data_IF_605449765732
#
_entry.id   IF_605449765732
#
_cell.length_a   1.000
_cell.length_b   1.000
_cell.length_c   1.000
_cell.angle_alpha   90.00
_cell.angle_beta   90.00
_cell.angle_gamma   90.00
#
_symmetry.space_group_name_H-M   'P 1'
#
loop_
_entity.id
_entity.type
_entity.pdbx_description
1 polymer ?
#
# COMPACT_ATOMS: atom_id res chain seq x y z
N UNK A 1 3.63 31.70 3.68
CA UNK A 1 4.42 30.66 2.42
C UNK A 1 3.69 31.24 1.22
N UNK A 2 4.06 31.09 0.12
CA UNK A 2 3.36 31.39 -1.20
C UNK A 2 3.02 29.98 -1.63
N UNK A 3 1.76 30.45 -2.29
CA UNK A 3 1.08 28.90 -3.16
C UNK A 3 2.58 28.06 -3.67
N UNK A 4 3.08 28.99 -4.34
CA UNK A 4 3.94 28.75 -5.44
C UNK A 4 5.26 27.87 -5.28
N UNK A 5 5.73 28.57 -3.90
CA UNK A 5 6.44 27.74 -3.08
C UNK A 5 6.45 26.45 -2.84
N UNK A 6 4.80 26.44 -2.09
CA UNK A 6 4.19 25.11 -1.93
C UNK A 6 4.26 23.88 -2.94
N UNK A 7 3.43 24.64 -4.32
CA UNK A 7 3.45 23.64 -5.37
C UNK A 7 4.97 23.10 -5.89
N UNK A 8 5.78 23.88 -5.49
CA UNK A 8 7.42 23.73 -6.10
C UNK A 8 7.63 22.47 -4.72
N UNK A 9 7.39 23.06 -3.61
CA UNK A 9 7.95 21.74 -2.76
C UNK A 9 7.23 20.14 -2.50
N UNK A 10 5.77 20.31 -3.07
CA UNK A 10 5.25 19.12 -3.45
C UNK A 10 5.47 18.11 -4.36
N UNK A 11 5.45 18.93 -5.83
CA UNK A 11 6.22 18.49 -7.03
C UNK A 11 8.13 17.92 -6.85
N UNK A 12 8.68 18.66 -5.56
CA UNK A 12 9.92 17.99 -5.24
C UNK A 12 10.01 17.03 -4.98
N UNK A 13 9.25 16.64 -3.93
CA UNK A 13 8.75 15.45 -3.51
C UNK A 13 8.34 14.11 -4.38
N UNK A 14 7.92 14.20 -5.24
CA UNK A 14 7.25 13.32 -6.03
C UNK A 14 8.69 13.40 -7.08
N UNK A 15 9.35 14.44 -7.71
CA UNK A 15 10.48 14.21 -8.24
C UNK A 15 11.69 13.16 -7.79
N UNK A 16 11.99 13.85 -6.66
CA UNK A 16 12.94 13.00 -5.60
C UNK A 16 12.26 11.55 -5.48
N UNK A 17 11.89 11.25 -4.98
CA UNK A 17 11.35 9.95 -4.63
C UNK A 17 11.25 9.26 -6.19
N UNK A 18 10.81 9.41 -7.16
CA UNK A 18 10.71 8.67 -8.34
C UNK A 18 12.06 9.16 -9.38
N UNK A 19 13.29 10.00 -9.23
CA UNK A 19 14.35 9.74 -9.42
C UNK A 19 15.54 8.81 -8.32
N UNK A 20 14.93 8.52 -7.27
CA UNK A 20 15.43 7.59 -6.03
C UNK A 20 14.88 5.74 -6.36
N UNK A 21 13.91 5.68 -6.77
CA UNK A 21 13.13 4.46 -7.23
C UNK A 21 13.39 3.83 -8.19
N UNK A 22 14.81 3.68 -8.55
CA UNK A 22 15.59 2.55 -9.21
C UNK A 22 15.45 1.05 -8.43
N UNK A 23 15.53 1.11 -7.26
CA UNK A 23 15.46 -0.20 -6.29
C UNK A 23 13.92 -0.41 -6.27
N UNK A 24 13.77 -1.37 -5.31
CA UNK A 24 12.71 -1.95 -4.79
C UNK A 24 11.72 -0.53 -4.26
N UNK A 25 10.26 -0.73 -4.65
CA UNK A 25 9.30 0.46 -4.19
C UNK A 25 9.43 0.44 -2.81
N UNK A 26 9.54 -0.61 -2.00
CA UNK A 26 9.96 -0.29 -0.64
C UNK A 26 11.32 0.39 -0.17
N UNK A 27 11.32 0.52 -0.40
CA UNK A 27 13.35 0.71 0.26
C UNK A 27 13.18 1.96 0.95
N UNK A 28 12.59 2.98 0.51
CA UNK A 28 12.05 4.18 1.04
C UNK A 28 10.51 4.54 1.54
N UNK A 29 10.01 3.63 2.18
CA UNK A 29 9.03 3.92 2.60
C UNK A 29 8.03 5.74 2.59
N UNK A 30 9.07 6.07 3.77
CA UNK A 30 8.89 7.48 4.12
C UNK A 30 8.76 8.40 2.85
N UNK A 31 9.93 8.33 1.81
CA UNK A 31 9.90 9.05 0.73
C UNK A 31 8.81 8.66 -0.36
N UNK A 32 8.30 7.49 -0.06
CA UNK A 32 7.20 7.04 -0.95
C UNK A 32 5.86 7.57 -0.51
N UNK A 33 5.72 7.54 1.10
CA UNK A 33 4.24 8.40 1.56
C UNK A 33 4.11 9.76 1.74
N UNK A 34 5.70 10.37 1.61
CA UNK A 34 5.68 11.75 1.49
C UNK A 34 5.38 12.08 0.07
N UNK A 35 5.46 11.19 -1.20
CA UNK A 35 5.33 11.65 -2.65
C UNK A 35 3.78 11.20 -2.68
N UNK A 36 3.01 9.99 -2.50
CA UNK A 36 1.66 9.98 -2.87
C UNK A 36 0.91 11.53 -1.53
N UNK A 37 1.19 12.10 -0.61
CA UNK A 37 0.71 12.92 -0.09
C UNK A 37 0.70 14.27 -0.75
N UNK A 38 1.79 14.24 -0.79
CA UNK A 38 2.52 15.15 -2.18
C UNK A 38 1.30 15.65 -3.05
N UNK A 39 1.25 14.08 -4.38
CA UNK A 39 0.16 14.09 -5.19
C UNK A 39 -1.18 14.67 -4.91
N UNK A 40 -1.25 14.07 -3.59
CA UNK A 40 -2.93 13.72 -3.24
C UNK A 40 -3.21 15.63 -2.84
N UNK A 41 -2.21 16.05 -1.99
CA UNK A 41 -1.90 17.57 -2.09
C UNK A 41 -2.35 18.69 -3.13
N UNK A 42 -1.23 18.63 -4.48
CA UNK A 42 -1.15 19.08 -5.28
C UNK A 42 -2.39 19.04 -5.75
N UNK A 43 -3.46 17.94 -5.93
CA UNK A 43 -4.85 17.84 -6.39
C UNK A 43 -5.80 18.21 -5.81
N UNK A 44 -5.78 18.62 -4.10
CA UNK A 44 -6.81 19.05 -3.38
C UNK A 44 -6.64 20.73 -3.46
N UNK A 45 -5.37 21.38 -3.90
CA UNK A 45 -5.37 22.48 -3.55
C UNK A 45 -5.76 22.58 -5.36
N UNK A 46 -5.87 22.07 -6.38
CA UNK A 46 -6.25 22.11 -7.81
C UNK A 46 -5.14 22.76 -8.37
N UNK A 47 -3.91 22.54 -8.10
CA UNK A 47 -2.80 22.78 -9.19
C UNK A 47 -2.10 22.86 -10.30
N UNK A 48 -2.57 23.14 -11.59
CA UNK A 48 -2.38 22.47 -12.89
C UNK A 48 -1.04 22.77 -13.15
N UNK A 49 -0.14 22.56 -11.74
CA UNK A 49 1.21 22.30 -12.73
C UNK A 49 1.65 20.93 -12.33
N UNK A 50 0.39 20.22 -11.70
CA UNK A 50 0.54 18.16 -11.56
C UNK A 50 0.37 17.68 -13.06
N UNK A 51 -0.67 18.77 -13.63
CA UNK A 51 -0.89 18.17 -15.23
C UNK A 51 0.00 18.22 -15.76
N UNK A 52 0.99 19.56 -16.22
CA UNK A 52 2.24 19.60 -16.57
C UNK A 52 3.31 19.09 -16.79
N UNK A 53 3.24 17.92 -15.36
CA UNK A 53 4.46 17.20 -15.07
C UNK A 53 3.89 15.35 -14.99
N UNK A 54 1.69 15.49 -15.40
CA UNK A 54 1.32 14.36 -15.42
C UNK A 54 2.15 12.82 -16.26
N UNK A 55 2.47 13.48 -17.14
CA UNK A 55 2.93 12.59 -18.32
C UNK A 55 4.14 11.97 -17.64
N UNK A 56 5.45 12.55 -17.23
CA UNK A 56 6.74 12.32 -16.97
C UNK A 56 6.34 11.37 -15.83
N UNK A 57 5.53 11.91 -14.76
CA UNK A 57 5.39 11.29 -13.41
C UNK A 57 4.44 9.49 -13.35
N UNK A 58 3.30 9.57 -14.45
CA UNK A 58 2.53 8.39 -14.59
C UNK A 58 3.94 7.41 -15.08
N UNK A 59 4.31 7.97 -16.37
CA UNK A 59 4.83 6.79 -17.19
C UNK A 59 6.17 6.16 -15.96
N UNK A 60 6.69 7.00 -15.14
CA UNK A 60 8.01 6.55 -14.19
C UNK A 60 7.37 5.85 -12.66
N UNK A 61 6.06 5.86 -13.07
CA UNK A 61 4.94 5.31 -11.80
C UNK A 61 4.60 4.24 -12.15
N UNK A 62 4.74 3.05 -10.76
CA UNK A 62 3.86 1.87 -10.24
C UNK A 62 2.51 2.44 -10.44
N UNK A 63 1.69 1.16 -9.93
CA UNK A 63 0.07 1.63 -9.98
C UNK A 63 -0.11 2.37 -8.69
N UNK A 64 0.07 2.06 -7.61
CA UNK A 64 -0.25 2.92 -6.24
C UNK A 64 -0.13 3.86 -6.71
N UNK A 65 1.06 4.95 -7.41
CA UNK A 65 1.08 6.42 -7.46
C UNK A 65 0.65 6.91 -8.66
N UNK A 66 0.56 6.12 -9.78
CA UNK A 66 -0.49 6.00 -10.89
C UNK A 66 -2.48 5.88 -10.33
N UNK A 67 -2.60 5.49 -9.28
CA UNK A 67 -4.04 5.52 -8.92
C UNK A 67 -4.42 7.56 -8.60
N UNK A 68 -3.35 7.36 -7.33
CA UNK A 68 -3.45 8.49 -7.02
C UNK A 68 -3.21 9.56 -7.67
N UNK A 69 -2.43 9.92 -8.82
CA UNK A 69 -1.94 10.57 -10.14
C UNK A 69 -3.48 10.88 -10.36
N UNK A 70 -4.01 9.84 -10.64
CA UNK A 70 -5.44 9.64 -11.71
C UNK A 70 -6.31 10.01 -10.96
N UNK A 71 -6.39 10.08 -9.23
CA UNK A 71 -7.75 10.78 -8.79
C UNK A 71 -6.83 12.08 -8.25
N UNK A 72 -5.80 12.67 -8.32
CA UNK A 72 -5.73 14.01 -8.20
C UNK A 72 -6.31 14.90 -9.52
N UNK A 73 -5.51 14.44 -10.29
CA UNK A 73 -5.68 15.07 -11.93
C UNK A 73 -7.97 14.46 -12.01
N UNK A 74 -8.31 14.32 -11.72
CA UNK A 74 -9.88 13.69 -11.42
C UNK A 74 -10.09 15.30 -10.49
N UNK A 75 -9.69 15.53 -9.90
CA UNK A 75 -9.68 16.95 -8.44
C UNK A 75 -8.89 18.39 -9.50
N UNK A 76 -8.47 18.18 -10.21
CA UNK A 76 -7.83 19.16 -10.46
C UNK A 76 -8.92 19.75 -11.90
N UNK A 77 -9.24 18.61 -12.55
CA UNK A 77 -10.01 18.82 -14.25
C UNK A 77 -10.79 19.55 -14.29
N UNK A 78 -11.68 20.42 -13.46
CA UNK A 78 -12.78 21.40 -13.58
C UNK A 78 -12.11 22.31 -14.29
N UNK A 79 -12.39 22.09 -15.84
CA UNK A 79 -11.72 22.80 -16.82
C UNK A 79 -11.16 22.70 -18.14
N UNK A 80 -10.26 21.94 -17.50
CA UNK A 80 -9.30 21.57 -18.23
C UNK A 80 -9.87 19.82 -19.49
N UNK A 81 -9.92 20.33 -20.79
CA UNK A 81 -10.79 19.59 -21.75
C UNK A 81 -9.49 18.32 -21.79
N UNK A 82 -8.38 18.09 -21.46
CA UNK A 82 -7.09 17.05 -21.50
C UNK A 82 -7.48 16.22 -20.23
N UNK A 83 -7.93 16.05 -19.26
CA UNK A 83 -8.10 15.12 -18.02
C UNK A 83 -8.99 13.86 -19.19
N UNK A 84 -10.29 14.48 -19.56
CA UNK A 84 -11.20 12.99 -20.74
C UNK A 84 -10.49 12.45 -21.35
N UNK A 85 -9.80 12.79 -22.11
CA UNK A 85 -8.53 11.77 -23.08
C UNK A 85 -7.82 10.88 -22.11
N UNK A 86 -7.06 11.30 -21.30
CA UNK A 86 -6.13 11.18 -20.72
C UNK A 86 -6.61 9.98 -20.14
N UNK A 87 -7.53 10.45 -19.46
CA UNK A 87 -8.28 8.85 -18.48
C UNK A 87 -8.81 8.25 -19.17
N UNK A 88 -9.54 8.54 -20.12
CA UNK A 88 -10.35 7.18 -21.32
C UNK A 88 -8.74 6.67 -21.98
N UNK A 89 -7.94 6.86 -22.57
CA UNK A 89 -6.76 6.05 -23.32
C UNK A 89 -6.79 5.34 -21.55
N UNK A 90 -6.55 5.58 -20.63
CA UNK A 90 -5.89 4.81 -19.45
C UNK A 90 -7.08 3.62 -19.13
N UNK A 91 -8.42 4.11 -19.20
CA UNK A 91 -9.22 3.03 -19.13
C UNK A 91 -9.42 2.22 -19.69
N UNK A 92 -9.50 2.33 -21.28
CA UNK A 92 -9.11 1.59 -22.47
C UNK A 92 -7.89 0.64 -22.39
N UNK A 93 -6.93 1.04 -22.47
CA UNK A 93 -5.66 0.54 -22.21
C UNK A 93 -5.76 -1.06 -21.81
N UNK A 94 -5.28 -2.01 -22.16
CA UNK A 94 -4.73 -3.36 -21.86
C UNK A 94 -3.88 -3.77 -20.93
N UNK A 95 -2.63 -2.97 -21.23
CA UNK A 95 -1.34 -2.33 -20.57
C UNK A 95 -1.35 -2.27 -19.24
N UNK A 96 -2.80 -1.22 -19.29
CA UNK A 96 -2.45 -0.91 -17.94
C UNK A 96 -3.44 -1.95 -16.85
N UNK A 97 -3.17 -2.30 -15.14
CA UNK A 97 -3.11 -3.12 -14.58
C UNK A 97 -5.14 -2.57 -14.49
N UNK A 98 -6.10 -3.68 -13.90
CA UNK A 98 -7.49 -3.44 -13.59
C UNK A 98 -7.82 -2.48 -12.54
N UNK A 99 -7.03 -2.25 -11.58
CA UNK A 99 -6.79 -1.39 -10.30
C UNK A 99 -6.95 0.07 -10.61
N UNK A 100 -5.84 0.07 -11.56
CA UNK A 100 -5.49 1.80 -12.72
C UNK A 100 -7.12 1.83 -13.36
N UNK A 101 -7.07 0.60 -14.25
CA UNK A 101 -8.53 1.17 -15.30
C UNK A 101 -9.29 1.58 -14.46
N UNK A 102 -9.71 1.06 -13.26
CA UNK A 102 -11.15 0.96 -12.36
C UNK A 102 -11.31 2.73 -11.94
N UNK A 103 -10.10 2.84 -11.18
CA UNK A 103 -9.95 4.67 -10.94
C UNK A 103 -9.58 5.17 -12.03
N UNK A 104 -9.44 5.04 -13.24
CA UNK A 104 -9.70 5.80 -14.48
C UNK A 104 -10.98 5.92 -15.27
N UNK A 105 -12.29 4.99 -14.88
CA UNK A 105 -13.66 4.88 -14.83
C UNK A 105 -14.17 5.97 -13.93
N UNK A 106 -13.67 5.45 -12.87
CA UNK A 106 -14.71 6.32 -11.81
C UNK A 106 -14.06 7.87 -11.88
N UNK A 107 -12.98 8.45 -12.28
CA UNK A 107 -12.86 9.77 -12.22
C UNK A 107 -13.59 10.11 -13.72
N UNK A 108 -13.68 9.48 -15.00
CA UNK A 108 -14.32 9.56 -16.06
C UNK A 108 -15.67 10.27 -15.63
N UNK A 109 -16.36 9.40 -15.08
CA UNK A 109 -17.68 9.29 -14.71
C UNK A 109 -17.93 11.26 -13.86
N UNK A 110 -17.03 10.97 -12.90
CA UNK A 110 -17.12 12.07 -11.84
C UNK A 110 -16.44 13.43 -12.36
N UNK A 111 -16.22 13.63 -13.65
CA UNK A 111 -15.57 14.52 -14.56
C UNK A 111 -16.70 14.91 -15.42
N UNK A 112 -17.76 14.20 -15.98
CA UNK A 112 -18.78 13.96 -16.48
C UNK A 112 -18.59 13.67 -18.05
N UNK A 113 -17.61 12.94 -18.01
CA UNK A 113 -16.83 12.27 -19.68
C UNK A 113 -17.19 11.06 -20.00
N UNK A 114 -17.67 10.56 -21.15
CA UNK A 114 -17.85 9.28 -21.15
C UNK A 114 -17.06 8.51 -20.68
N UNK A 115 -17.68 7.48 -19.69
CA UNK A 115 -17.46 6.31 -18.89
C UNK A 115 -17.11 4.98 -19.02
N UNK A 116 -17.81 4.68 -20.00
CA UNK A 116 -18.01 2.85 -20.52
C UNK A 116 -17.57 2.75 -22.00
N UNK A 117 -16.83 1.62 -22.25
CA UNK A 117 -16.30 1.27 -23.17
C UNK A 117 -17.05 0.24 -23.89
N UNK A 118 -17.54 -0.13 -24.65
CA UNK A 118 -18.16 -1.40 -25.53
C UNK A 118 -16.87 -2.15 -25.38
N UNK A 119 -17.08 -3.79 -25.72
CA UNK A 119 -16.65 -5.08 -25.79
C UNK A 119 -15.03 -4.73 -24.58
N UNK A 120 -15.14 -4.01 -23.74
CA UNK A 120 -14.34 -3.68 -22.75
C UNK A 120 -13.17 -4.97 -22.53
N UNK A 121 -12.10 -5.28 -23.15
CA UNK A 121 -11.15 -6.08 -22.82
C UNK A 121 -10.60 -6.04 -21.49
N UNK A 122 -10.12 -7.23 -20.76
CA UNK A 122 -9.80 -7.44 -19.69
C UNK A 122 -7.94 -7.27 -19.53
N UNK A 123 -7.20 -6.71 -18.43
CA UNK A 123 -6.02 -5.93 -18.30
C UNK A 123 -5.11 -7.60 -18.22
N UNK A 124 -4.11 -7.40 -19.33
CA UNK A 124 -2.68 -8.33 -19.53
C UNK A 124 -1.83 -8.28 -17.63
N UNK A 125 -1.91 -7.59 -17.06
CA UNK A 125 -1.08 -7.25 -16.27
C UNK A 125 -2.32 -7.45 -14.83
N UNK A 126 -2.10 -8.17 -14.10
CA UNK A 126 -2.74 -8.24 -12.53
C UNK A 126 -2.97 -6.95 -11.45
N UNK A 127 -2.23 -6.37 -11.26
CA UNK A 127 -1.88 -5.39 -10.28
C UNK A 127 -1.64 -5.78 -9.17
N UNK A 128 -2.38 -5.73 -8.71
CA UNK A 128 -3.35 -6.18 -6.79
C UNK A 128 -4.03 -7.71 -7.05
N UNK A 129 -3.08 -8.70 -6.22
CA UNK A 129 -3.59 -9.83 -6.17
C UNK A 129 -4.66 -10.22 -5.56
N UNK A 130 -5.95 -10.99 -6.01
CA UNK A 130 -7.06 -11.11 -4.77
C UNK A 130 -6.42 -11.80 -3.54
N UNK A 131 -7.02 -11.12 -2.33
CA UNK A 131 -6.59 -11.44 -1.09
C UNK A 131 -5.32 -10.94 -0.40
N UNK A 132 -5.13 -10.10 -1.20
CA UNK A 132 -4.10 -8.90 -0.83
C UNK A 132 -4.90 -7.64 0.40
N UNK A 133 -4.35 -7.38 1.32
CA UNK A 133 -4.65 -6.33 1.93
C UNK A 133 -4.51 -4.84 1.63
N UNK A 134 -5.10 -3.96 1.16
CA UNK A 134 -5.07 -2.71 0.87
C UNK A 134 -5.33 -1.60 1.73
N UNK A 135 -4.72 -0.52 1.14
CA UNK A 135 -4.46 0.60 2.51
C UNK A 135 -4.74 2.00 2.08
N UNK A 136 -5.56 2.49 2.84
CA UNK A 136 -5.58 4.12 2.80
C UNK A 136 -4.86 4.95 4.04
N UNK A 137 -4.73 6.07 3.69
CA UNK A 137 -4.31 6.88 4.54
C UNK A 137 -5.64 7.16 5.51
N UNK A 138 -5.38 8.50 6.61
CA UNK A 138 -6.17 8.87 7.08
C UNK A 138 -6.08 8.73 8.95
N UNK A 139 -6.94 9.13 9.00
CA UNK A 139 -7.06 9.28 11.49
C UNK A 139 -7.66 7.86 11.52
N UNK A 140 -8.75 7.19 10.65
CA UNK A 140 -9.58 6.59 10.57
C UNK A 140 -8.65 4.84 11.45
N UNK A 141 -9.00 4.54 12.22
CA UNK A 141 -8.08 3.29 13.27
C UNK A 141 -6.90 3.82 14.24
N UNK A 142 -6.96 4.97 14.57
CA UNK A 142 -6.09 5.13 15.25
C UNK A 142 -6.56 6.25 16.31
N UNK A 143 -6.18 5.92 17.78
CA UNK A 143 -6.09 6.69 18.58
C UNK A 143 -4.71 7.59 18.92
N UNK A 144 -4.41 7.37 18.24
CA UNK A 144 -2.80 7.89 17.96
C UNK A 144 -2.66 9.57 17.24
N UNK A 145 -3.49 9.83 16.70
CA UNK A 145 -3.82 11.26 16.36
C UNK A 145 -3.73 12.60 16.99
N UNK A 146 -3.44 12.04 18.28
CA UNK A 146 -3.16 12.89 19.51
C UNK A 146 -1.62 13.56 19.98
N UNK A 147 -0.71 12.18 19.65
CA UNK A 147 0.28 12.50 20.08
C UNK A 147 1.64 12.00 18.69
N UNK A 148 1.35 11.21 17.23
CA UNK A 148 1.75 11.25 16.51
C UNK A 148 1.58 12.30 15.50
N UNK A 149 2.65 13.26 15.02
CA UNK A 149 2.46 14.14 13.87
C UNK A 149 2.66 13.17 12.31
N UNK A 150 3.19 11.69 12.32
CA UNK A 150 3.49 11.00 11.08
C UNK A 150 2.20 10.09 11.41
N UNK A 151 1.01 10.60 10.96
CA UNK A 151 0.35 10.13 10.32
C UNK A 151 -0.06 9.35 8.60
N UNK A 152 0.38 8.09 8.17
CA UNK A 152 -0.02 7.98 7.12
C UNK A 152 -1.15 7.04 7.31
N UNK A 153 -1.12 5.76 7.36
CA UNK A 153 -2.00 4.50 7.44
C UNK A 153 -3.25 4.83 8.10
N UNK A 154 -4.51 4.44 7.69
CA UNK A 154 -5.58 4.87 8.59
C UNK A 154 -6.70 4.01 8.12
N UNK A 155 -6.66 3.01 7.35
CA UNK A 155 -7.84 2.30 6.52
C UNK A 155 -7.20 0.40 6.36
N UNK A 156 -7.63 -0.35 6.60
CA UNK A 156 -6.86 -1.14 5.86
C UNK A 156 -8.57 -1.64 5.50
N UNK A 157 -8.55 -3.04 4.10
CA UNK A 157 -9.51 -3.72 3.77
C UNK A 157 -9.06 -4.97 2.59
N UNK A 158 -10.03 -5.95 2.34
CA UNK A 158 -9.17 -7.19 1.43
C UNK A 158 -9.56 -7.15 0.06
N UNK A 159 -8.85 -7.14 -0.72
CA UNK A 159 -9.02 -6.72 -2.06
C UNK A 159 -9.68 -8.05 -2.74
N UNK A 160 -11.15 -8.20 -3.13
CA UNK A 160 -11.51 -9.10 -3.42
C UNK A 160 -11.32 -9.76 -5.12
N UNK A 161 -11.11 -8.62 -5.68
CA UNK A 161 -10.99 -8.71 -7.20
C UNK A 161 -11.36 -7.17 -7.95
N UNK A 162 -11.70 -7.80 -9.12
CA UNK A 162 -12.34 -6.79 -9.76
C UNK A 162 -13.48 -7.23 -10.92
N UNK A 163 -14.25 -6.34 -11.16
CA UNK A 163 -15.46 -6.41 -11.56
C UNK A 163 -15.98 -5.79 -13.24
N UNK A 164 -16.35 -6.52 -14.21
CA UNK A 164 -16.57 -5.68 -15.54
C UNK A 164 -18.36 -5.41 -15.42
N UNK A 165 -18.62 -4.50 -15.53
CA UNK A 165 -19.91 -3.94 -15.26
C UNK A 165 -20.46 -3.13 -16.16
N UNK A 166 -21.39 -3.05 -17.35
CA UNK A 166 -21.60 -2.11 -17.78
C UNK A 166 -20.68 -1.10 -19.00
N UNK A 167 -19.68 -2.43 -19.41
CA UNK A 167 -18.58 -1.39 -19.87
C UNK A 167 -17.44 -0.59 -19.37
N UNK A 168 -17.35 -1.20 -17.85
CA UNK A 168 -16.40 -0.27 -16.94
C UNK A 168 -15.80 -1.56 -16.07
N UNK A 169 -14.62 -1.55 -15.64
CA UNK A 169 -13.88 -2.25 -14.41
C UNK A 169 -14.39 -1.28 -13.43
N UNK A 170 -14.51 -2.24 -12.17
CA UNK A 170 -14.82 -1.38 -10.38
C UNK A 170 -14.11 -2.34 -9.94
N UNK A 171 -13.37 -2.15 -9.07
CA UNK A 171 -12.22 -2.92 -8.07
C UNK A 171 -13.49 -3.57 -7.13
N UNK A 172 -13.32 -4.63 -6.38
CA UNK A 172 -14.01 -5.28 -5.47
C UNK A 172 -13.77 -5.24 -4.06
N UNK A 173 -13.79 -4.56 -3.19
CA UNK A 173 -12.94 -4.53 -1.89
C UNK A 173 -14.19 -4.55 -0.62
N UNK A 174 -13.47 -5.68 0.58
CA UNK A 174 -14.58 -5.54 1.33
C UNK A 174 -13.63 -5.27 2.74
N UNK A 175 -14.27 -4.15 3.54
CA UNK A 175 -13.68 -3.74 4.55
C UNK A 175 -14.87 -3.21 5.50
N UNK A 176 -14.21 -2.96 6.86
CA UNK A 176 -15.15 -2.41 8.28
C UNK A 176 -14.53 -1.09 8.37
N UNK A 177 -15.68 -0.24 8.21
CA UNK A 177 -15.36 1.11 8.67
C UNK A 177 -16.65 1.45 10.17
N UNK A 178 -15.98 2.87 10.74
CA UNK A 178 -17.17 2.89 11.81
C UNK A 178 -18.80 3.21 11.03
N UNK A 179 -19.78 3.12 12.06
CA UNK A 179 -21.08 3.11 11.39
C UNK A 179 -21.75 4.30 10.89
N UNK A 180 -21.24 5.13 11.34
CA UNK A 180 -21.14 6.67 10.92
C UNK A 180 -20.76 6.88 9.29
N UNK A 181 -20.17 6.15 8.97
CA UNK A 181 -20.50 6.51 7.04
C UNK A 181 -21.33 5.32 7.06
N UNK A 182 -21.45 5.53 5.23
CA UNK A 182 -22.78 5.16 4.94
C UNK A 182 -22.76 4.64 3.11
N UNK A 183 -22.32 3.05 2.97
CA UNK A 183 -23.22 2.23 4.06
C UNK A 183 -22.03 1.89 5.74
N UNK A 184 -21.54 1.45 6.64
CA UNK A 184 -21.33 1.61 7.68
C UNK A 184 -20.92 0.31 7.78
N UNK A 185 -19.83 -0.29 9.01
CA UNK A 185 -19.42 -1.71 9.08
C UNK A 185 -18.80 -2.68 8.54
N UNK A 186 -18.95 -3.87 8.52
CA UNK A 186 -18.35 -4.72 7.32
C UNK A 186 -19.28 -4.59 6.37
N UNK A 187 -18.62 -4.32 5.13
CA UNK A 187 -19.56 -3.96 3.92
C UNK A 187 -18.61 -4.86 2.46
N UNK A 188 -19.25 -4.66 1.14
CA UNK A 188 -18.28 -4.79 0.08
C UNK A 188 -18.35 -3.51 -0.97
N UNK A 189 -17.69 -2.96 -1.50
CA UNK A 189 -17.60 -2.21 -2.04
C UNK A 189 -17.21 -2.59 -3.30
N UNK A 190 -17.78 -1.31 -4.29
CA UNK A 190 -17.13 -1.45 -5.56
C UNK A 190 -16.51 -0.46 -6.47
N UNK A 191 -15.65 0.14 -5.97
CA UNK A 191 -15.61 1.49 -5.92
C UNK A 191 -14.43 2.03 -5.31
N UNK A 192 -13.14 3.06 -5.46
CA UNK A 192 -12.12 3.50 -4.98
C UNK A 192 -12.87 4.55 -4.20
N UNK A 193 -14.25 5.75 -4.75
CA UNK A 193 -14.53 6.69 -4.22
C UNK A 193 -14.64 5.96 -2.96
N UNK A 194 -15.88 4.73 -2.64
CA UNK A 194 -16.24 4.29 -1.31
C UNK A 194 -15.00 3.50 -0.41
N UNK A 195 -13.64 3.08 -1.25
CA UNK A 195 -12.65 2.80 -0.31
C UNK A 195 -12.05 4.05 0.33
N UNK A 196 -11.96 4.78 -0.32
CA UNK A 196 -10.92 6.36 -0.10
C UNK A 196 -11.46 7.15 0.38
N UNK A 197 -13.00 6.72 1.12
CA UNK A 197 -13.51 7.94 1.94
C UNK A 197 -14.12 9.04 0.95
N UNK A 198 -14.51 8.99 -0.08
CA UNK A 198 -15.38 9.38 -0.68
C UNK A 198 -14.06 10.55 -1.84
N UNK A 199 -12.49 9.49 -1.74
CA UNK A 199 -11.44 10.41 -2.21
C UNK A 199 -10.82 11.30 -1.09
N UNK A 200 -11.37 11.09 0.11
CA UNK A 200 -10.94 12.14 0.99
C UNK A 200 -9.27 11.83 1.45
N UNK A 201 -9.10 10.41 1.40
CA UNK A 201 -8.02 10.04 1.83
C UNK A 201 -6.82 9.34 0.40
N UNK A 202 -5.87 9.08 0.56
CA UNK A 202 -4.92 8.43 -0.69
C UNK A 202 -4.71 7.17 -0.38
N UNK A 203 -4.30 6.73 -1.91
CA UNK A 203 -4.44 5.00 -1.24
C UNK A 203 -2.80 4.59 -1.90
N UNK A 204 -2.79 3.81 -0.40
CA UNK A 204 -1.21 4.11 -0.37
C UNK A 204 -0.44 2.05 -0.40
N UNK A 205 -1.61 1.18 -0.99
CA UNK A 205 -1.08 0.26 -2.05
C UNK A 205 -1.42 -0.62 -0.98
N UNK A 206 -0.78 -2.08 -1.64
CA UNK A 206 -1.15 -3.33 -1.02
C UNK A 206 -0.49 -3.81 -0.48
N UNK A 207 -0.71 -4.87 0.24
CA UNK A 207 0.29 -5.48 0.89
C UNK A 207 -0.20 -7.01 0.80
N UNK A 208 0.88 -8.23 1.76
CA UNK A 208 0.46 -9.60 1.70
C UNK A 208 1.24 -10.14 2.84
N UNK A 209 1.13 -11.31 3.33
CA UNK A 209 1.43 -12.24 4.23
C UNK A 209 3.19 -12.37 4.06
N UNK A 210 4.21 -12.84 5.12
CA UNK A 210 5.35 -12.76 4.32
C UNK A 210 5.42 -14.04 3.98
N UNK A 211 4.56 -15.45 4.56
CA UNK A 211 4.44 -16.53 3.36
C UNK A 211 3.32 -16.00 2.54
N UNK A 212 3.42 -15.92 1.53
CA UNK A 212 2.49 -15.95 0.14
C UNK A 212 1.05 -16.50 0.43
N UNK A 213 0.02 -16.29 0.26
CA UNK A 213 -1.02 -16.87 0.59
C UNK A 213 -0.84 -17.99 -1.21
N UNK A 214 -1.30 -19.72 -0.89
CA UNK A 214 -1.57 -20.38 -1.63
C UNK A 214 -2.59 -20.18 -2.59
N UNK A 215 -3.06 -20.15 -4.03
CA UNK A 215 -4.13 -20.21 -4.91
C UNK A 215 -5.58 -20.27 -4.17
N UNK A 216 -5.43 -21.53 -3.50
CA UNK A 216 -6.68 -22.16 -2.35
C UNK A 216 -6.98 -21.09 -1.20
N UNK A 217 -5.97 -20.40 -0.72
CA UNK A 217 -5.56 -19.79 0.35
C UNK A 217 -6.49 -18.38 -0.17
N UNK A 218 -5.90 -18.09 -1.14
CA UNK A 218 -6.74 -16.83 -1.52
C UNK A 218 -8.31 -17.10 -2.31
N UNK A 219 -8.45 -18.15 -2.48
CA UNK A 219 -9.68 -18.28 -3.36
C UNK A 219 -10.58 -18.38 -1.76
N UNK A 220 -10.23 -18.83 -0.37
CA UNK A 220 -10.58 -18.85 0.78
C UNK A 220 -11.01 -17.44 1.27
N UNK A 221 -9.84 -16.54 1.59
CA UNK A 221 -9.98 -15.26 1.82
C UNK A 221 -11.04 -14.16 0.79
N UNK A 222 -10.87 -14.61 -0.49
CA UNK A 222 -11.80 -13.62 -1.09
C UNK A 222 -13.44 -14.15 -1.03
N UNK A 223 -13.78 -16.07 -0.92
CA UNK A 223 -15.59 -16.23 -0.86
C UNK A 223 -15.33 -16.09 0.68
N UNK A 224 -14.44 -15.88 1.83
CA UNK A 224 -14.50 -15.76 3.02
C UNK A 224 -15.32 -13.93 3.10
N UNK A 225 -14.38 -12.90 2.78
CA UNK A 225 -14.35 -11.67 2.95
C UNK A 225 -15.66 -11.24 2.07
N UNK A 226 -15.99 -11.51 1.05
CA UNK A 226 -17.28 -11.66 0.04
C UNK A 226 -18.50 -11.76 1.12
N UNK A 227 -18.81 -13.20 1.45
CA UNK A 227 -19.28 -13.33 2.51
C UNK A 227 -20.01 -12.48 3.68
N UNK A 228 -18.86 -11.95 4.37
CA UNK A 228 -18.96 -11.42 5.29
C UNK A 228 -19.44 -10.06 5.24
N UNK A 229 -19.13 -9.62 4.27
CA UNK A 229 -19.05 -7.90 3.47
C UNK A 229 -20.94 -7.92 3.40
N UNK A 230 -21.58 -8.94 3.24
CA UNK A 230 -22.89 -9.44 3.04
C UNK A 230 -23.86 -9.77 4.41
N UNK A 231 -23.09 -9.57 5.21
CA UNK A 231 -24.09 -10.16 6.65
C UNK A 231 -24.76 -9.08 7.51
N UNK A 232 -23.86 -7.82 7.03
CA UNK A 232 -24.53 -6.76 8.08
C UNK A 232 -24.05 -6.40 9.09
N UNK A 233 -22.53 -6.92 9.50
CA UNK A 233 -21.76 -7.25 10.87
C UNK A 233 -21.13 -5.79 11.45
N UNK A 234 -21.37 -5.50 12.44
CA UNK A 234 -20.55 -3.88 12.78
C UNK A 234 -19.64 -3.92 13.24
N UNK A 235 -19.19 -2.06 12.85
CA UNK A 235 -17.75 -1.98 13.36
C UNK A 235 -18.00 -1.96 14.53
N UNK A 236 -16.51 -2.09 15.81
CA UNK A 236 -16.36 -2.04 16.86
C UNK A 236 -15.40 -1.32 16.68
N UNK A 237 -15.36 -0.60 17.99
CA UNK A 237 -14.43 0.27 18.37
C UNK A 237 -13.57 0.73 19.66
N UNK A 238 -14.40 -0.26 20.21
CA UNK A 238 -13.81 -0.18 21.81
C UNK A 238 -12.58 -1.25 21.82
N UNK A 239 -12.02 -1.73 20.84
CA UNK A 239 -10.96 -2.24 20.81
C UNK A 239 -10.58 -3.51 21.91
N UNK A 240 -11.49 -3.70 22.66
CA UNK A 240 -11.59 -4.78 23.86
C UNK A 240 -11.55 -6.30 23.44
N UNK A 241 -12.11 -6.19 21.66
CA UNK A 241 -12.59 -7.46 21.56
C UNK A 241 -11.95 -7.05 19.30
N UNK A 242 -10.62 -7.15 19.28
CA UNK A 242 -9.90 -6.65 17.97
C UNK A 242 -10.80 -7.84 17.19
N UNK A 243 -10.96 -8.95 17.42
CA UNK A 243 -10.64 -9.86 16.16
C UNK A 243 -12.16 -10.95 16.21
N UNK A 244 -13.07 -10.10 16.04
CA UNK A 244 -14.91 -10.74 15.86
C UNK A 244 -15.61 -11.76 16.69
N UNK A 245 -16.06 -12.69 16.40
CA UNK A 245 -17.01 -12.54 14.85
C UNK A 245 -17.86 -11.52 14.54
N UNK A 246 -18.43 -11.38 15.48
CA UNK A 246 -19.84 -10.22 15.71
C UNK A 246 -19.91 -9.14 15.24
N UNK A 247 -18.19 -8.27 15.46
CA UNK A 247 -17.77 -6.85 15.54
C UNK A 247 -16.40 -6.90 15.12
N UNK A 248 -15.87 -5.74 13.86
CA UNK A 248 -14.69 -5.77 14.18
C UNK A 248 -14.29 -4.48 14.06
N UNK A 249 -12.85 -3.91 13.99
CA UNK A 249 -12.46 -2.64 13.56
C UNK A 249 -11.56 -2.89 12.69
N UNK A 250 -11.51 -2.43 11.52
CA UNK A 250 -10.49 -2.28 9.94
C UNK A 250 -9.27 -3.41 10.36
N UNK A 251 -8.60 -3.56 11.23
CA UNK A 251 -7.64 -4.37 11.15
C UNK A 251 -7.53 -5.76 11.52
N UNK A 252 -8.39 -5.97 13.03
CA UNK A 252 -8.90 -6.68 13.03
C UNK A 252 -10.06 -7.99 12.49
N UNK A 253 -10.56 -7.37 11.72
CA UNK A 253 -11.30 -7.57 10.22
C UNK A 253 -10.45 -8.42 9.37
N UNK A 254 -9.58 -7.60 8.95
CA UNK A 254 -8.34 -8.55 7.74
C UNK A 254 -7.68 -9.44 8.69
N UNK A 255 -7.37 -9.29 9.71
CA UNK A 255 -6.67 -10.80 10.52
C UNK A 255 -7.49 -11.35 10.62
N UNK A 256 -8.81 -11.62 11.14
CA UNK A 256 -9.86 -12.46 11.23
C UNK A 256 -9.71 -13.30 10.12
N UNK A 257 -9.95 -12.83 8.55
CA UNK A 257 -10.00 -13.18 7.53
C UNK A 257 -8.86 -14.24 7.29
N UNK A 258 -7.95 -13.70 7.29
CA UNK A 258 -6.43 -14.29 7.10
C UNK A 258 -6.19 -16.00 8.02
N UNK A 259 -6.57 -15.39 9.04
CA UNK A 259 -6.38 -16.84 10.28
C UNK A 259 -7.64 -17.82 9.99
N UNK A 260 -8.92 -17.45 9.11
CA UNK A 260 -9.53 -18.48 9.07
C UNK A 260 -8.62 -19.55 7.77
N UNK A 261 -7.86 -19.01 7.14
CA UNK A 261 -7.11 -19.61 5.85
C UNK A 261 -6.25 -20.26 6.80
N UNK A 262 -5.20 -20.30 7.90
CA UNK A 262 -4.39 -20.61 8.42
C UNK A 262 -3.12 -19.76 8.02
N UNK A 263 -3.28 -18.60 8.23
CA UNK A 263 -2.01 -17.62 7.61
C UNK A 263 -2.24 -16.16 8.74
N UNK A 264 -0.91 -16.25 9.58
CA UNK A 264 -0.92 -15.28 10.45
C UNK A 264 0.04 -13.89 9.65
N UNK A 265 -0.98 -12.47 9.67
CA UNK A 265 -0.46 -11.42 9.19
C UNK A 265 0.46 -10.81 9.70
N UNK A 266 0.24 -10.07 11.25
CA UNK A 266 1.15 -9.92 12.22
C UNK A 266 1.17 -11.01 13.41
N UNK A 267 2.25 -10.68 13.59
CA UNK A 267 2.89 -11.68 14.76
C UNK A 267 2.34 -11.02 16.02
N UNK A 268 1.75 -12.36 16.89
CA UNK A 268 1.33 -12.34 17.94
C UNK A 268 1.81 -11.44 18.93
N UNK A 269 3.38 -11.19 18.57
CA UNK A 269 4.02 -9.94 19.73
C UNK A 269 3.44 -8.99 19.67
N UNK A 270 2.65 -8.54 18.50
CA UNK A 270 2.12 -6.84 18.56
C UNK A 270 0.73 -7.17 18.90
N UNK A 271 0.37 -8.21 19.22
CA UNK A 271 -0.88 -8.37 20.38
C UNK A 271 -0.84 -9.01 21.90
N UNK A 272 -0.24 -7.49 22.55
CA UNK A 272 0.07 -7.21 24.02
C UNK A 272 -0.84 -7.96 25.19
N UNK A 273 -2.14 -8.77 24.58
CA UNK A 273 -2.73 -8.86 25.63
C UNK A 273 -3.61 -8.00 26.74
N UNK A 274 -2.82 -7.23 26.62
CA UNK A 274 -3.26 -5.62 27.62
C UNK A 274 -4.55 -4.92 26.69
N UNK A 275 -5.29 -5.52 25.56
CA UNK A 275 -6.28 -4.21 24.75
C UNK A 275 -5.90 -3.25 24.20
N UNK A 276 -4.48 -3.22 23.83
CA UNK A 276 -4.05 -2.36 22.73
C UNK A 276 -4.38 -2.96 21.39
N UNK A 277 -5.05 -2.58 20.42
CA UNK A 277 -5.43 -2.67 19.21
C UNK A 277 -4.34 -2.62 18.59
N UNK A 278 -3.97 -3.73 17.47
CA UNK A 278 -2.91 -3.69 16.46
C UNK A 278 -3.33 -2.42 15.67
N UNK A 279 -2.38 -1.49 14.90
CA UNK A 279 -2.93 -0.21 14.52
C UNK A 279 -2.61 -0.52 12.43
N UNK A 280 -3.50 0.00 11.99
CA UNK A 280 -2.97 0.05 10.43
C UNK A 280 -1.63 0.15 10.07
N UNK A 281 -0.92 1.16 10.91
CA UNK A 281 0.27 1.35 10.05
C UNK A 281 1.43 -0.38 10.67
N UNK A 282 0.75 0.17 11.98
CA UNK A 282 1.47 -1.68 12.67
C UNK A 282 1.70 -3.26 11.70
N UNK A 283 0.34 -3.18 11.06
CA UNK A 283 -0.30 -3.75 10.24
C UNK A 283 0.31 -3.86 9.14
N UNK A 284 0.83 -2.69 8.43
CA UNK A 284 1.03 -2.18 7.04
C UNK A 284 2.55 -2.56 7.36
N UNK A 285 3.59 -1.75 8.22
CA UNK A 285 4.68 -2.38 8.18
C UNK A 285 5.30 -3.80 9.07
N UNK A 286 4.57 -4.31 9.23
CA UNK A 286 4.85 -5.95 9.29
C UNK A 286 4.80 -6.93 8.28
N UNK A 287 3.61 -6.54 7.08
CA UNK A 287 3.41 -6.99 5.54
C UNK A 287 4.13 -6.84 4.73
N UNK A 288 4.51 -7.25 3.62
CA UNK A 288 5.40 -7.33 2.42
C UNK A 288 4.49 -6.91 1.23
N UNK A 289 5.03 -6.08 0.34
CA UNK A 289 4.65 -5.69 -0.50
C UNK A 289 4.38 -7.04 -1.56
N UNK A 290 3.19 -6.77 -1.93
CA UNK A 290 3.01 -7.96 -3.28
C UNK A 290 3.47 -7.60 -4.51
N UNK A 291 4.74 -7.48 -5.01
CA UNK A 291 5.26 -7.55 -6.05
C UNK A 291 5.68 -8.76 -7.10
N UNK A 292 4.94 -9.03 -8.30
CA UNK A 292 5.34 -9.57 -9.16
C UNK A 292 6.86 -9.82 -9.35
N UNK A 293 7.98 -10.44 -8.49
CA UNK A 293 9.30 -10.37 -8.23
C UNK A 293 9.74 -10.26 -9.35
N UNK A 294 10.68 -8.88 -9.98
CA UNK A 294 12.01 -8.98 -10.29
C UNK A 294 12.90 -10.42 -10.02
N UNK A 295 13.23 -11.45 -11.18
CA UNK A 295 13.92 -12.08 -10.25
C UNK A 295 15.08 -12.07 -9.50
N UNK A 296 15.25 -12.22 -8.34
CA UNK A 296 16.59 -12.21 -7.73
C UNK A 296 17.69 -12.05 -8.07
N UNK A 297 18.53 -11.26 -7.95
CA UNK A 297 19.61 -11.57 -8.66
C UNK A 297 20.37 -12.39 -7.30
N UNK A 298 20.79 -14.11 -8.18
CA UNK A 298 21.13 -14.96 -7.61
C UNK A 298 22.83 -14.41 -7.57
N UNK A 299 22.81 -14.26 -5.79
CA UNK A 299 24.15 -13.94 -5.26
C UNK A 299 24.79 -15.18 -4.39
N UNK A 300 25.44 -15.87 -4.83
CA UNK A 300 26.40 -16.84 -4.16
C UNK A 300 25.95 -16.54 -2.15
N UNK A 301 25.34 -17.87 -1.92
CA UNK A 301 24.97 -17.42 0.27
C UNK A 301 26.41 -17.15 0.89
N UNK A 302 26.96 -16.15 0.79
CA UNK A 302 28.44 -16.02 1.91
C UNK A 302 28.02 -15.31 2.95
N UNK A 303 27.74 -16.25 3.87
CA UNK A 303 27.33 -15.31 5.85
C UNK A 303 26.87 -15.37 5.86
N UNK A 304 25.74 -15.79 6.64
CA UNK A 304 24.89 -15.71 8.00
C UNK A 304 24.96 -15.01 8.89
N UNK A 305 24.77 -13.60 8.92
CA UNK A 305 24.94 -12.54 9.74
C UNK A 305 23.51 -13.01 10.98
N UNK A 306 23.62 -13.35 12.16
CA UNK A 306 22.93 -13.49 13.11
C UNK A 306 22.59 -11.87 13.47
N UNK A 307 21.32 -12.01 13.35
CA UNK A 307 21.11 -11.02 14.15
C UNK A 307 20.46 -10.87 15.26
N UNK A 308 21.03 -9.98 16.52
CA UNK A 308 21.02 -9.94 17.70
C UNK A 308 19.25 -9.64 18.30
N UNK A 309 18.93 -10.39 19.29
CA UNK A 309 17.11 -10.21 19.49
C UNK A 309 17.57 -9.15 20.38
N UNK A 310 16.61 -8.24 20.01
CA UNK A 310 15.98 -6.59 20.85
C UNK A 310 15.30 -7.74 22.47
N UNK A 311 15.92 -7.80 22.95
CA UNK A 311 15.71 -8.30 24.54
C UNK A 311 16.61 -8.22 25.58
N UNK A 312 16.82 -6.63 25.92
CA UNK A 312 17.34 -6.47 27.29
C UNK A 312 17.60 -5.19 27.59
N UNK A 313 15.87 -4.81 27.79
CA UNK A 313 16.17 -3.45 28.37
C UNK A 313 15.56 -3.44 30.16
N UNK A 314 16.20 -3.53 31.09
CA UNK A 314 16.42 -4.06 32.69
C UNK A 314 17.37 -4.13 33.00
N UNK A 315 18.06 -2.61 33.23
CA UNK A 315 19.55 -2.77 34.33
C UNK A 315 19.10 -3.61 34.88
N UNK A 316 20.30 -4.43 35.00
CA UNK A 316 21.25 -4.58 36.52
C UNK A 316 22.54 -5.58 36.65
N UNK A 317 23.09 -5.18 37.19
CA UNK A 317 25.12 -5.03 37.08
C UNK A 317 25.42 -6.14 37.13
N UNK A 318 26.44 -6.69 36.45
CA UNK A 318 27.93 -7.95 36.72
C UNK A 318 27.18 -9.37 37.08
N UNK A 319 27.60 -10.08 36.66
CA UNK A 319 28.88 -11.29 36.12
C UNK A 319 28.80 -11.99 35.15
N UNK A 320 29.96 -12.15 34.13
CA UNK A 320 30.09 -13.11 33.68
C UNK A 320 31.84 -13.93 34.24
N UNK A 321 31.80 -15.40 34.16
CA UNK A 321 32.80 -16.11 34.24
C UNK A 321 33.15 -16.76 32.90
N UNK A 322 34.68 -16.50 32.46
CA UNK A 322 35.31 -17.10 31.44
C UNK A 322 34.69 -18.17 30.56
N UNK A 323 34.86 -18.49 29.60
CA UNK A 323 35.05 -19.80 28.79
C UNK A 323 34.65 -19.88 27.19
N UNK A 324 35.38 -18.88 26.61
CA UNK A 324 35.26 -19.31 25.28
C UNK A 324 36.61 -18.78 24.44
N UNK A 325 37.17 -20.33 24.45
CA UNK A 325 38.49 -19.95 23.56
C UNK A 325 37.86 -20.27 21.95
N UNK A 326 38.59 -18.67 21.70
CA UNK A 326 38.58 -18.23 19.69
C UNK A 326 39.63 -19.04 18.88
N UNK A 327 39.83 -20.04 17.93
CA UNK A 327 40.75 -20.32 17.50
C UNK A 327 40.45 -20.14 16.09
N UNK A 328 41.81 -18.95 15.75
CA UNK A 328 42.31 -18.23 15.11
C UNK A 328 42.43 -18.59 13.72
N UNK A 329 41.66 -17.94 12.97
CA UNK A 329 41.37 -18.35 11.12
C UNK A 329 42.38 -17.51 10.87
N UNK A 330 43.88 -17.66 9.93
CA UNK A 330 44.58 -17.36 9.26
C UNK A 330 44.37 -16.67 8.19
N UNK A 331 44.22 -15.17 8.01
CA UNK A 331 43.95 -14.66 6.74
C UNK A 331 44.94 -14.85 5.79
N UNK A 332 44.77 -15.25 4.31
CA UNK A 332 45.52 -15.22 3.09
C UNK A 332 46.23 -13.90 3.35
N UNK A 333 47.64 -13.54 2.74
CA UNK A 333 48.36 -12.61 1.94
C UNK A 333 47.89 -12.42 1.03
N UNK A 334 47.67 -11.01 0.89
CA UNK A 334 47.72 -10.37 -0.21
C UNK A 334 48.35 -9.75 -0.65
N UNK A 335 49.05 -10.60 -2.33
CA UNK A 335 50.30 -10.01 -3.16
C UNK A 335 50.22 -8.27 -3.49
N UNK A 336 51.11 -7.49 -3.28
CA UNK A 336 50.69 -6.21 -3.68
C UNK A 336 51.72 -5.36 -4.87
N UNK A 337 52.04 -6.72 -5.40
CA UNK A 337 52.70 -6.16 -6.65
C UNK A 337 52.21 -5.55 -8.13
N UNK A 338 51.31 -4.85 -8.12
CA UNK A 338 50.94 -3.86 -8.87
C UNK A 338 51.44 -2.82 -9.77
N UNK A 339 52.64 -3.36 -11.14
CA UNK A 339 53.57 -2.39 -11.95
C UNK A 339 52.39 -1.75 -12.90
N UNK A 340 52.42 -0.50 -13.13
CA UNK A 340 51.54 0.19 -14.13
C UNK A 340 51.90 -0.15 -15.31
N UNK A 341 50.65 -0.25 -16.40
CA UNK A 341 50.61 -0.22 -17.92
C UNK A 341 51.58 0.64 -18.37
N UNK A 342 52.11 0.52 -19.45
CA UNK A 342 52.64 1.17 -20.32
C UNK A 342 51.70 2.32 -20.94
N UNK A 343 51.85 3.38 -21.63
CA UNK A 343 51.11 4.48 -22.30
C UNK A 343 51.46 4.15 -23.55
N UNK A 344 49.98 3.63 -24.61
CA UNK A 344 50.49 3.81 -26.43
C UNK A 344 49.62 5.20 -26.35
#
# INVERSE_FOLDING_TARGET
MSLDFLSRALLGNVEKYLAAARGPYEDDIKARLKAIDSIWALGEIGDPKLMSKLSEFYSESDDVLRVNLIISMGKISKGDGKAGPFLLKVAASTEETEPVRAVAFEMLEKIGYPSSITNLARSRHTGIEKGDIVYTGGMLGSMAGWVSPDLPVGHSGLFLGTEVNNGRINILVTDCIPNYFTPGGVRNIRSWYHFTHHFFYPYYGNRTTPVKPTPVQRKQLVDLGYKLGGLGLRYNNTHLTQKGPVSFDCVGYTEYIYEQVGLNPTDNSYETGAGWPLTPWEQFIALKPNFPGRPEPTYPLTNVVTHPHQGLITGDFIYLPADFTIKSVQVPEVNTDIRPAPAD
#
